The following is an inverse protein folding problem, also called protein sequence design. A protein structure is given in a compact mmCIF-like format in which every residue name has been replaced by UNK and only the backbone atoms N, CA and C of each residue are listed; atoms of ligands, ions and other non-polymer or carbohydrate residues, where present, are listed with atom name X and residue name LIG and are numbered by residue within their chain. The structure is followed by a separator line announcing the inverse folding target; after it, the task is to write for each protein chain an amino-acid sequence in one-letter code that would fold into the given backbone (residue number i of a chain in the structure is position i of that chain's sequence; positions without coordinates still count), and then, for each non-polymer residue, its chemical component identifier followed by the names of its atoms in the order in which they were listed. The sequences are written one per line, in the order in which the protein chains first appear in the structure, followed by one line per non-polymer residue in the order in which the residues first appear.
data_IF_625077324780
#
_entry.id   IF_625077324780
#
_cell.length_a   1.000
_cell.length_b   1.000
_cell.length_c   1.000
_cell.angle_alpha   90.00
_cell.angle_beta   90.00
_cell.angle_gamma   90.00
#
_symmetry.space_group_name_H-M   'P 1'
#
loop_
_entity.id
_entity.type
_entity.pdbx_description
1 polymer ?
#
# COMPACT_ATOMS: atom_id res chain seq x y z
N UNK A 1 17.47 11.30 -8.10
CA UNK A 1 16.87 10.59 -8.92
C UNK A 1 18.48 8.86 -8.60
N UNK A 2 18.08 7.62 -8.75
CA UNK A 2 18.67 7.00 -8.94
C UNK A 2 18.74 6.77 -10.10
N UNK A 3 20.05 6.67 -10.91
CA UNK A 3 20.50 6.18 -12.16
C UNK A 3 19.54 4.68 -12.51
N UNK A 4 19.52 4.64 -13.71
CA UNK A 4 18.98 3.38 -13.96
C UNK A 4 20.18 2.23 -13.36
N UNK A 5 20.21 1.15 -12.75
CA UNK A 5 21.21 0.09 -12.14
C UNK A 5 21.40 -0.45 -13.42
N UNK A 6 22.48 -0.80 -13.77
CA UNK A 6 22.75 -2.03 -15.10
C UNK A 6 23.17 -3.27 -14.19
N UNK A 7 21.81 -4.13 -14.62
CA UNK A 7 22.10 -5.81 -13.55
C UNK A 7 22.72 -6.03 -14.82
N UNK A 8 23.77 -7.23 -14.61
CA UNK A 8 24.63 -8.49 -15.14
C UNK A 8 23.01 -9.80 -15.74
N UNK A 9 23.71 -10.18 -16.11
CA UNK A 9 23.35 -11.47 -16.33
C UNK A 9 23.23 -12.47 -14.91
N UNK A 10 23.91 -12.18 -14.16
CA UNK A 10 24.11 -13.19 -12.75
C UNK A 10 23.24 -12.32 -11.74
N UNK A 11 22.77 -10.78 -11.88
CA UNK A 11 22.37 -10.23 -11.36
C UNK A 11 20.28 -10.42 -11.36
N UNK A 12 20.27 -10.58 -12.75
CA UNK A 12 18.53 -11.01 -13.13
C UNK A 12 18.51 -12.40 -13.09
N UNK A 13 19.50 -13.75 -13.11
CA UNK A 13 19.18 -14.52 -12.80
C UNK A 13 18.94 -15.27 -11.26
N UNK A 14 19.48 -14.25 -10.26
CA UNK A 14 19.84 -14.12 -8.94
C UNK A 14 17.81 -13.58 -8.49
N UNK A 15 18.12 -12.47 -9.26
CA UNK A 15 16.00 -11.94 -8.78
C UNK A 15 15.37 -12.96 -9.37
N UNK A 16 15.29 -13.73 -11.11
CA UNK A 16 14.11 -14.63 -10.90
C UNK A 16 14.40 -15.50 -10.02
N UNK A 17 15.09 -16.44 -9.30
CA UNK A 17 15.11 -17.05 -8.54
C UNK A 17 14.53 -16.73 -7.20
N UNK A 18 14.78 -15.30 -7.00
CA UNK A 18 14.25 -14.88 -5.64
C UNK A 18 13.01 -14.76 -5.84
N UNK A 19 12.68 -14.05 -7.18
CA UNK A 19 10.88 -13.67 -7.40
C UNK A 19 10.20 -15.36 -7.52
N UNK A 20 10.71 -16.40 -7.73
CA UNK A 20 9.89 -18.00 -7.61
C UNK A 20 10.06 -18.05 -6.23
N UNK A 21 10.96 -17.86 -5.32
CA UNK A 21 11.04 -18.82 -4.35
C UNK A 21 11.94 -17.45 -2.98
N UNK A 22 11.21 -16.31 -2.84
CA UNK A 22 12.08 -15.78 -2.05
C UNK A 22 12.73 -16.10 -0.31
N UNK A 23 12.77 -17.50 -0.19
CA UNK A 23 12.94 -18.19 0.97
C UNK A 23 14.41 -19.32 0.14
N UNK A 24 14.64 -18.96 -0.60
CA UNK A 24 15.66 -20.16 -1.31
C UNK A 24 17.16 -19.62 -0.43
N UNK A 25 17.81 -20.57 -0.15
CA UNK A 25 19.13 -19.83 0.36
C UNK A 25 20.21 -19.20 -0.65
N UNK A 26 21.15 -18.51 -0.16
CA UNK A 26 22.15 -18.21 -1.00
C UNK A 26 23.02 -18.98 -1.27
N UNK A 27 23.36 -20.06 -1.02
CA UNK A 27 23.98 -21.35 -1.55
C UNK A 27 23.82 -22.16 -2.62
N UNK A 28 21.87 -22.03 -2.52
CA UNK A 28 21.21 -23.03 -3.43
C UNK A 28 21.37 -21.96 -4.66
N UNK A 29 21.18 -20.70 -4.79
CA UNK A 29 21.62 -20.06 -5.70
C UNK A 29 22.60 -19.68 -6.23
N UNK A 30 23.99 -19.95 -5.76
CA UNK A 30 25.21 -20.06 -5.92
C UNK A 30 25.63 -21.27 -6.95
N UNK A 31 24.67 -22.26 -6.77
CA UNK A 31 25.14 -23.64 -6.97
C UNK A 31 24.37 -23.54 -8.56
N UNK A 32 23.45 -22.79 -8.43
CA UNK A 32 22.46 -22.61 -9.67
C UNK A 32 22.75 -21.41 -10.84
N UNK A 33 23.02 -20.92 -10.14
CA UNK A 33 24.26 -19.43 -11.06
C UNK A 33 25.63 -18.83 -11.03
N UNK A 34 26.51 -20.59 -10.93
CA UNK A 34 27.82 -20.91 -10.91
C UNK A 34 28.58 -19.51 -10.31
N UNK A 35 28.08 -19.44 -8.96
CA UNK A 35 28.84 -18.13 -8.18
C UNK A 35 29.35 -18.74 -6.92
N UNK A 36 30.18 -18.04 -6.08
CA UNK A 36 30.33 -18.72 -5.26
C UNK A 36 29.06 -17.87 -4.30
N UNK A 37 28.64 -18.28 -3.04
CA UNK A 37 27.88 -17.74 -1.95
C UNK A 37 28.05 -16.50 -1.71
N UNK A 38 29.36 -15.98 -0.93
CA UNK A 38 29.60 -14.73 -0.74
C UNK A 38 29.51 -13.61 -1.99
N UNK A 39 29.56 -14.28 -3.20
CA UNK A 39 29.65 -13.64 -4.20
C UNK A 39 27.80 -13.06 -4.72
N UNK A 40 27.45 -14.36 -4.46
CA UNK A 40 25.39 -13.77 -4.41
C UNK A 40 25.49 -12.67 -3.56
N UNK A 41 25.72 -13.03 -1.98
CA UNK A 41 25.34 -12.50 -1.23
C UNK A 41 25.56 -10.95 -0.98
N UNK A 42 26.66 -10.34 -1.51
CA UNK A 42 27.13 -9.08 -2.00
C UNK A 42 26.43 -8.62 -3.10
N UNK A 43 26.38 -9.14 -4.04
CA UNK A 43 24.92 -8.91 -5.22
C UNK A 43 23.90 -8.98 -4.97
N UNK A 44 22.97 -9.44 -3.92
CA UNK A 44 21.92 -9.38 -2.78
C UNK A 44 21.63 -7.95 -2.06
N UNK A 45 22.83 -7.62 -1.72
CA UNK A 45 23.24 -6.99 -0.43
C UNK A 45 23.03 -5.24 -1.43
N UNK A 46 24.05 -5.51 -2.21
CA UNK A 46 24.41 -4.42 -3.43
C UNK A 46 23.16 -4.18 -3.98
N UNK A 47 21.87 -5.00 -4.42
CA UNK A 47 20.55 -4.49 -4.82
C UNK A 47 19.89 -3.51 -3.47
N UNK A 48 19.98 -4.56 -2.75
CA UNK A 48 19.28 -4.03 -0.81
C UNK A 48 19.62 -2.64 -1.12
N UNK A 49 20.82 -2.10 -0.85
CA UNK A 49 21.41 -1.14 -0.52
C UNK A 49 21.04 -0.10 -1.44
N UNK A 50 20.88 -0.27 -2.51
CA UNK A 50 20.63 0.55 -3.82
C UNK A 50 18.86 0.66 -3.46
N UNK A 51 18.13 -0.35 -2.98
CA UNK A 51 16.60 -0.14 -2.73
C UNK A 51 15.90 -0.68 -4.03
N UNK A 52 16.52 -1.43 -4.86
CA UNK A 52 16.02 -1.98 -6.06
C UNK A 52 15.23 -3.40 -5.83
N UNK A 53 15.63 -4.37 -4.64
CA UNK A 53 15.01 -4.99 -4.32
C UNK A 53 14.50 -4.98 -2.84
N UNK A 54 13.58 -5.06 -2.33
CA UNK A 54 12.74 -5.44 -0.84
C UNK A 54 12.36 -6.51 -0.68
N UNK A 55 12.44 -6.98 0.68
CA UNK A 55 11.56 -8.16 1.54
C UNK A 55 10.62 -7.72 2.47
N UNK A 56 9.67 -7.94 2.14
CA UNK A 56 8.68 -7.99 2.60
C UNK A 56 7.83 -9.20 3.73
N UNK A 57 6.83 -9.41 4.41
CA UNK A 57 5.94 -9.71 4.59
C UNK A 57 4.65 -8.93 4.22
N UNK A 58 3.78 -9.02 4.17
CA UNK A 58 2.36 -8.58 3.41
C UNK A 58 1.35 -9.32 3.46
N UNK A 59 0.20 -8.52 3.06
CA UNK A 59 -1.34 -9.56 3.17
C UNK A 59 -1.42 -9.69 1.32
N UNK A 60 -1.37 -10.87 0.98
CA UNK A 60 -1.88 -11.06 0.03
C UNK A 60 -3.29 -10.71 -0.66
N UNK A 61 -3.61 -9.62 -1.22
CA UNK A 61 -4.98 -9.09 -1.88
C UNK A 61 -5.89 -10.20 -2.53
N UNK A 62 -5.33 -11.18 -3.17
CA UNK A 62 -5.74 -12.04 -3.84
C UNK A 62 -6.76 -12.87 -2.70
N UNK A 63 -6.21 -12.98 -1.54
CA UNK A 63 -6.51 -14.47 -0.77
C UNK A 63 -7.39 -13.89 0.47
N UNK A 64 -7.21 -12.58 1.25
CA UNK A 64 -7.35 -11.85 1.89
C UNK A 64 -8.73 -11.61 2.97
N UNK A 65 -9.51 -11.68 1.53
CA UNK A 65 -10.68 -11.33 1.86
C UNK A 65 -11.31 -9.85 2.12
N UNK A 66 -10.34 -9.20 1.18
CA UNK A 66 -10.49 -7.62 1.56
C UNK A 66 -10.97 -6.75 0.29
N UNK A 67 -11.45 -5.65 0.32
CA UNK A 67 -11.69 -5.19 -0.63
C UNK A 67 -10.98 -3.89 -0.93
N UNK A 68 -10.43 -3.62 -2.27
CA UNK A 68 -9.42 -2.00 -2.58
C UNK A 68 -10.45 -1.82 -3.33
N UNK A 69 -10.35 -0.35 -2.88
CA UNK A 69 -10.99 0.93 -3.95
C UNK A 69 -9.57 1.65 -4.14
N UNK A 70 -9.67 2.12 -5.67
CA UNK A 70 -8.96 3.22 -6.39
C UNK A 70 -9.51 4.32 -6.33
N UNK A 71 -8.96 5.44 -5.98
CA UNK A 71 -9.66 6.33 -6.02
C UNK A 71 -8.25 7.62 -7.24
N UNK A 72 -8.95 8.25 -8.50
CA UNK A 72 -8.20 9.29 -8.76
C UNK A 72 -8.79 10.65 -8.69
N UNK A 73 -7.80 11.49 -8.39
CA UNK A 73 -8.39 12.72 -8.19
C UNK A 73 -7.94 13.75 -9.02
N UNK A 74 -8.26 14.68 -9.27
CA UNK A 74 -7.19 15.82 -10.14
C UNK A 74 -7.76 16.79 -9.08
N UNK A 75 -6.69 17.83 -8.21
CA UNK A 75 -6.49 18.30 -7.13
C UNK A 75 -5.19 19.38 -7.55
N UNK A 76 -5.09 20.44 -7.00
CA UNK A 76 -3.87 21.66 -6.83
C UNK A 76 -3.06 20.69 -6.12
N UNK A 77 -3.16 20.11 -4.79
CA UNK A 77 -1.43 19.89 -3.93
C UNK A 77 -2.02 18.63 -3.88
N UNK A 78 -1.86 17.90 -4.90
CA UNK A 78 -1.76 16.17 -4.60
C UNK A 78 -0.47 15.29 -3.55
N UNK A 79 0.30 15.94 -3.31
CA UNK A 79 1.47 16.27 -2.01
C UNK A 79 1.01 16.40 -0.63
N UNK A 80 0.05 17.34 -0.49
CA UNK A 80 -0.37 17.52 0.35
C UNK A 80 -1.58 16.95 0.88
N UNK A 81 -2.33 16.78 -0.19
CA UNK A 81 -3.61 15.91 -0.04
C UNK A 81 -3.03 14.18 0.49
N UNK A 82 -2.40 13.26 -0.42
CA UNK A 82 -1.55 12.01 0.04
C UNK A 82 -1.14 12.39 1.40
N UNK A 83 -0.28 13.00 1.73
CA UNK A 83 0.08 13.21 3.23
C UNK A 83 -0.93 13.18 4.21
N UNK A 84 -2.03 13.70 4.26
CA UNK A 84 -3.29 13.42 5.48
C UNK A 84 -3.28 11.69 5.02
N UNK A 85 -3.15 10.93 4.26
CA UNK A 85 -3.65 9.56 4.45
C UNK A 85 -1.89 8.82 4.68
N UNK A 86 -0.83 8.78 4.61
CA UNK A 86 0.82 8.16 5.03
C UNK A 86 0.15 7.71 6.22
N UNK A 87 -0.95 8.16 7.59
CA UNK A 87 -0.68 7.80 8.76
C UNK A 87 -1.89 6.63 8.80
N UNK A 88 -2.99 6.78 7.73
CA UNK A 88 -4.73 6.00 7.61
C UNK A 88 -4.37 4.80 7.68
N UNK A 89 -4.70 3.73 8.67
CA UNK A 89 -4.23 2.37 7.99
C UNK A 89 -5.27 1.90 6.88
N UNK A 90 -6.49 2.44 6.57
CA UNK A 90 -6.85 1.79 5.18
C UNK A 90 -6.17 2.58 3.94
N UNK A 91 -4.87 3.32 3.54
CA UNK A 91 -4.43 3.45 3.24
C UNK A 91 -3.59 2.60 2.52
N UNK A 92 -3.70 2.26 1.83
CA UNK A 92 -2.87 0.92 0.71
C UNK A 92 -1.42 1.90 -0.03
N UNK A 93 -1.36 3.02 -0.39
CA UNK A 93 -0.24 3.08 -1.61
C UNK A 93 -1.08 4.71 -1.93
N UNK A 94 -0.29 5.71 -2.68
CA UNK A 94 -0.56 6.58 -3.70
C UNK A 94 0.27 7.05 -4.43
N UNK A 95 0.53 7.31 -5.72
CA UNK A 95 1.43 7.67 -6.48
C UNK A 95 0.48 9.19 -7.09
N UNK A 96 1.75 10.27 -7.05
CA UNK A 96 1.57 11.53 -7.95
C UNK A 96 2.06 11.31 -9.43
N UNK A 97 0.79 10.99 -10.18
CA UNK A 97 0.84 11.27 -11.55
C UNK A 97 1.37 11.80 -12.73
N UNK A 98 0.81 11.99 -13.74
CA UNK A 98 0.82 12.48 -14.63
C UNK A 98 -0.56 12.06 -15.86
N UNK A 99 -1.34 13.10 -15.76
CA UNK A 99 -2.77 13.00 -16.84
C UNK A 99 -3.63 13.42 -16.29
N UNK A 100 -4.96 13.78 -16.56
CA UNK A 100 -6.03 14.33 -16.21
C UNK A 100 -6.47 14.59 -14.88
N UNK A 101 -5.76 13.24 -14.54
CA UNK A 101 -5.93 12.91 -12.81
C UNK A 101 -4.54 13.24 -12.65
N UNK A 102 -4.19 13.93 -11.41
CA UNK A 102 -3.02 14.28 -10.79
C UNK A 102 -2.70 13.57 -9.40
N UNK A 103 -3.29 12.24 -9.29
CA UNK A 103 -3.08 11.71 -8.04
C UNK A 103 -3.63 10.32 -8.20
N UNK A 104 -3.54 9.33 -7.65
CA UNK A 104 -4.03 7.70 -8.12
C UNK A 104 -4.14 7.29 -5.90
N UNK A 105 -4.72 6.95 -5.65
CA UNK A 105 -4.55 6.33 -4.21
C UNK A 105 -5.60 4.85 -3.90
N UNK A 106 -4.84 3.93 -3.03
CA UNK A 106 -5.65 2.65 -2.92
C UNK A 106 -5.65 2.88 -1.73
N UNK A 107 -7.02 2.17 -1.47
CA UNK A 107 -7.39 2.11 0.27
C UNK A 107 -7.89 0.73 -0.23
N UNK A 108 -7.73 -0.22 0.80
CA UNK A 108 -8.07 -1.22 1.26
C UNK A 108 -9.11 -1.18 2.42
N UNK A 109 -10.13 -2.54 3.14
CA UNK A 109 -10.91 -2.43 3.99
C UNK A 109 -11.90 -3.59 3.87
N UNK A 110 -12.42 -4.34 4.63
CA UNK A 110 -13.47 -4.82 5.04
C UNK A 110 -14.82 -5.30 4.55
N UNK A 111 -14.96 -3.54 4.27
CA UNK A 111 -16.55 -3.71 3.42
C UNK A 111 -16.07 -2.28 2.62
N UNK A 112 -17.39 -1.93 1.58
CA UNK A 112 -17.06 -1.14 0.39
C UNK A 112 -17.49 0.27 1.28
N UNK A 113 -18.45 0.09 1.84
CA UNK A 113 -19.42 1.05 2.58
C UNK A 113 -18.30 2.14 3.59
N UNK A 114 -17.28 1.60 4.27
CA UNK A 114 -15.92 2.22 4.72
C UNK A 114 -15.24 2.70 3.83
N UNK A 115 -15.01 2.23 2.76
CA UNK A 115 -14.31 2.82 2.12
C UNK A 115 -14.86 3.94 0.89
N UNK A 116 -16.23 3.66 0.78
CA UNK A 116 -16.72 5.07 0.23
C UNK A 116 -17.00 6.20 1.56
N UNK A 117 -17.01 5.61 2.36
CA UNK A 117 -17.20 6.76 3.50
C UNK A 117 -16.14 7.73 3.59
N UNK A 118 -14.70 6.87 3.39
CA UNK A 118 -13.39 7.45 3.40
C UNK A 118 -13.35 8.38 2.18
N UNK A 119 -13.75 8.21 1.13
CA UNK A 119 -14.28 9.39 -0.22
C UNK A 119 -15.11 10.21 0.08
N UNK A 120 -15.87 9.96 0.46
CA UNK A 120 -16.92 11.12 0.97
C UNK A 120 -16.58 11.85 1.68
N UNK A 121 -15.94 11.87 3.06
CA UNK A 121 -15.94 12.54 4.28
C UNK A 121 -14.12 12.72 3.93
N UNK A 122 -13.34 12.81 3.95
CA UNK A 122 -12.04 12.92 4.05
C UNK A 122 -11.40 13.09 2.28
N UNK A 123 -12.13 12.91 1.06
CA UNK A 123 -11.46 13.47 0.12
C UNK A 123 -11.87 14.99 -0.69
N UNK A 124 -13.31 14.19 -1.07
CA UNK A 124 -14.64 14.69 -1.73
C UNK A 124 -14.46 16.54 -1.01
N UNK A 125 -14.68 16.78 -0.17
CA UNK A 125 -14.99 17.91 1.00
C UNK A 125 -13.51 18.74 1.28
N UNK A 126 -13.01 18.07 0.42
CA UNK A 126 -11.02 18.78 0.42
C UNK A 126 -11.01 20.21 -0.51
N UNK A 127 -11.25 21.49 0.13
CA UNK A 127 -11.12 22.34 -1.53
C UNK A 127 -10.18 22.46 -2.69
N UNK A 128 -8.78 21.61 -2.29
CA UNK A 128 -7.90 21.82 -3.25
C UNK A 128 -8.28 20.34 -4.38
N UNK A 129 -9.76 19.92 -4.37
CA UNK A 129 -9.91 18.71 -4.74
C UNK A 129 -10.99 19.09 -6.07
N UNK A 130 -10.78 19.27 -7.02
CA UNK A 130 -12.04 19.72 -8.49
C UNK A 130 -12.51 18.29 -9.23
N UNK A 131 -12.20 17.33 -8.80
CA UNK A 131 -13.10 16.14 -9.93
C UNK A 131 -12.08 14.48 -9.01
N UNK A 132 -12.92 13.80 -8.68
CA UNK A 132 -12.36 12.27 -8.10
C UNK A 132 -13.44 11.45 -9.01
N UNK A 133 -12.66 10.30 -9.66
CA UNK A 133 -13.14 9.12 -9.83
C UNK A 133 -12.81 8.16 -9.10
N UNK A 134 -13.14 7.17 -9.17
CA UNK A 134 -13.60 5.66 -8.16
C UNK A 134 -13.93 4.45 -8.80
N UNK A 135 -12.97 3.69 -8.67
CA UNK A 135 -12.69 2.62 -9.37
C UNK A 135 -12.84 1.42 -8.25
N UNK A 136 -13.44 -0.01 -7.78
CA UNK A 136 -13.17 -1.07 -7.35
C UNK A 136 -12.27 -1.89 -7.91
N UNK A 137 -10.81 -2.50 -7.43
CA UNK A 137 -10.33 -3.81 -7.77
C UNK A 137 -11.44 -4.74 -7.73
N UNK A 138 -11.44 -5.32 -8.50
CA UNK A 138 -12.54 -6.61 -8.36
C UNK A 138 -11.64 -8.44 -8.16
N UNK A 139 -10.67 -7.77 -9.18
CA UNK A 139 -9.61 -9.07 -9.71
C UNK A 139 -8.10 -8.88 -9.65
N UNK A 140 -7.41 -9.86 -9.06
CA UNK A 140 -5.97 -9.82 -9.14
C UNK A 140 -5.40 -10.99 -10.28
N UNK A 141 -4.88 -11.12 -10.83
CA UNK A 141 -4.73 -11.84 -11.70
C UNK A 141 -3.24 -12.58 -11.47
N UNK A 142 -2.17 -12.02 -10.79
CA UNK A 142 -1.33 -12.65 -10.37
C UNK A 142 -1.72 -12.13 -8.38
N UNK A 143 -0.79 -12.80 -7.57
CA UNK A 143 -0.56 -12.17 -6.75
C UNK A 143 0.34 -11.40 -5.66
N UNK A 144 -0.78 -10.50 -4.85
CA UNK A 144 -0.26 -9.16 -5.01
C UNK A 144 -0.08 -9.00 -3.77
N UNK A 145 1.06 -8.50 -3.24
CA UNK A 145 1.36 -8.92 -1.52
C UNK A 145 2.07 -7.47 -1.31
N UNK A 146 0.92 -6.91 -0.49
CA UNK A 146 1.29 -5.70 0.41
C UNK A 146 1.65 -5.47 1.56
N UNK A 147 2.73 -4.64 1.91
CA UNK A 147 3.12 -4.60 3.05
C UNK A 147 1.41 -3.65 3.86
N UNK A 148 1.00 -4.65 4.63
CA UNK A 148 0.09 -3.50 5.86
C UNK A 148 0.10 -3.28 6.99
N UNK A 149 -0.01 -2.72 7.63
CA UNK A 149 -0.03 -2.21 9.32
C UNK A 149 -1.34 -2.86 9.91
N UNK A 150 -1.07 -4.19 10.43
CA UNK A 150 -2.11 -4.15 10.95
C UNK A 150 -1.93 -4.32 12.34
N UNK A 151 -1.36 -4.10 13.01
CA UNK A 151 -0.74 -3.63 14.32
C UNK A 151 -0.40 -1.95 14.45
N UNK A 152 -1.92 -1.92 15.11
CA UNK A 152 -1.91 -0.15 15.19
C UNK A 152 -1.37 0.30 16.80
N UNK A 153 -0.65 1.73 16.86
CA UNK A 153 -0.56 2.22 18.36
C UNK A 153 -1.87 3.28 17.91
N UNK A 154 -3.05 2.86 19.39
CA UNK A 154 -4.10 3.56 19.13
C UNK A 154 -3.30 4.84 20.14
N UNK A 155 -4.48 6.00 19.37
CA UNK A 155 -4.16 7.29 19.39
C UNK A 155 -5.74 8.52 19.75
N UNK A 156 -5.75 8.93 20.39
CA UNK A 156 -6.79 10.20 20.72
C UNK A 156 -7.67 10.28 19.57
N UNK A 157 -6.30 10.72 18.65
CA UNK A 157 -6.60 11.32 17.42
C UNK A 157 -6.50 10.82 15.89
N UNK A 158 -7.40 10.87 15.04
CA UNK A 158 -7.26 10.36 13.55
C UNK A 158 -5.94 10.93 12.91
N UNK A 159 -5.39 10.16 12.40
CA UNK A 159 -4.44 10.99 11.01
C UNK A 159 -4.88 12.23 10.24
N UNK A 160 -6.14 11.91 9.95
CA UNK A 160 -6.97 12.72 9.09
C UNK A 160 -7.24 13.80 9.58
N UNK A 161 -7.48 13.89 10.94
CA UNK A 161 -8.04 14.75 12.17
C UNK A 161 -9.45 14.66 12.56
N UNK A 162 -9.99 13.19 11.65
CA UNK A 162 -11.92 13.08 11.57
C UNK A 162 -11.78 12.95 12.91
N UNK A 163 -12.98 13.54 13.35
CA UNK A 163 -13.99 12.89 14.88
C UNK A 163 -15.07 12.19 14.25
N UNK A 164 -14.59 10.91 14.74
CA UNK A 164 -15.61 9.10 14.31
C UNK A 164 -16.80 9.56 15.57
N UNK A 165 -16.34 10.30 16.15
CA UNK A 165 -17.43 10.12 17.75
C UNK A 165 -19.21 11.17 17.24
N UNK A 166 -18.65 11.90 16.22
CA UNK A 166 -20.05 13.33 15.97
C UNK A 166 -19.73 12.73 14.43
N UNK A 167 -19.13 11.73 13.64
CA UNK A 167 -19.90 11.38 12.29
C UNK A 167 -20.85 10.98 12.23
N UNK A 168 -21.64 11.08 11.09
CA UNK A 168 -23.09 10.26 10.87
C UNK A 168 -23.17 9.14 10.06
N UNK A 169 -21.95 9.06 9.43
CA UNK A 169 -21.15 7.62 8.58
C UNK A 169 -21.26 6.55 10.02
N UNK A 170 -20.55 7.50 10.68
CA UNK A 170 -20.00 6.57 11.73
C UNK A 170 -21.24 6.26 12.64
N UNK A 171 -21.97 7.14 13.42
CA UNK A 171 -23.27 6.59 14.14
C UNK A 171 -24.79 6.00 13.11
N UNK A 172 -24.25 6.22 11.75
CA UNK A 172 -25.37 5.66 11.00
C UNK A 172 -25.04 3.66 10.43
N UNK A 173 -24.34 3.44 11.23
CA UNK A 173 -23.18 1.89 10.97
C UNK A 173 -23.24 2.00 9.16
N UNK A 174 -22.49 3.36 8.37
CA UNK A 174 -22.05 3.32 7.10
C UNK A 174 -20.81 3.49 6.81
N UNK A 175 -20.03 3.56 8.44
CA UNK A 175 -18.61 3.03 8.02
C UNK A 175 -17.96 2.50 9.39
N UNK A 176 -16.74 1.37 9.69
CA UNK A 176 -16.63 0.91 10.78
C UNK A 176 -15.63 1.66 11.68
N UNK A 177 -15.36 3.00 11.36
CA UNK A 177 -14.61 4.21 12.23
C UNK A 177 -13.33 3.90 11.75
N UNK A 178 -12.29 4.59 12.32
CA UNK A 178 -11.42 4.74 12.54
C UNK A 178 -10.49 3.79 13.23
N UNK A 179 -9.50 3.41 12.84
CA UNK A 179 -8.69 1.51 14.01
C UNK A 179 -7.39 2.58 14.76
N UNK A 180 -7.47 3.69 14.73
CA UNK A 180 -6.44 4.46 15.85
C UNK A 180 -7.25 5.03 16.89
N UNK A 181 -8.36 5.51 16.83
CA UNK A 181 -9.60 6.47 17.40
C UNK A 181 -10.19 5.44 18.72
N UNK A 182 -9.92 3.57 17.78
CA UNK A 182 -10.68 2.77 19.01
C UNK A 182 -12.03 2.82 18.77
N UNK A 183 -12.31 3.48 17.45
CA UNK A 183 -14.33 3.75 16.85
C UNK A 183 -14.64 2.38 15.85
N UNK A 184 -13.25 1.71 15.91
CA UNK A 184 -13.30 0.62 14.72
C UNK A 184 -14.14 -0.35 15.00
N UNK A 185 -15.10 -1.08 14.64
CA UNK A 185 -15.88 -1.86 14.58
C UNK A 185 -15.61 -3.54 13.63
N UNK A 186 -14.46 -3.62 12.88
CA UNK A 186 -14.18 -4.34 12.07
C UNK A 186 -13.12 -5.07 12.82
N UNK A 187 -12.69 -6.68 12.07
CA UNK A 187 -11.72 -7.50 12.59
C UNK A 187 -10.65 -7.46 12.16
N UNK A 188 -9.89 -7.05 11.38
CA UNK A 188 -8.61 -6.74 11.36
C UNK A 188 -7.84 -6.22 12.02
N UNK A 189 -8.06 -4.60 12.67
CA UNK A 189 -7.75 -3.75 13.36
C UNK A 189 -8.15 -3.57 14.62
N UNK A 190 -8.59 -5.17 15.23
CA UNK A 190 -9.33 -5.25 16.55
C UNK A 190 -8.50 -5.26 17.88
#
# INVERSE_FOLDING_TARGET
MVGVFELDEKDKMILEILEENPEISQNEIAKVVGLSQPSVGARIKKMRDLGIINHTYGVNLKNAGLYVLKVDVKCRQPRELINTFIGCPFFLNGFVIAGNKNLTMMFIGEDLSTLEAIVDQHIRPDPNVYDIDVGIVVRAEKDTVVPMKVHIERSDKAPCNANCGVCDYWKNELCLGCPITGHYRGKIWR
#
